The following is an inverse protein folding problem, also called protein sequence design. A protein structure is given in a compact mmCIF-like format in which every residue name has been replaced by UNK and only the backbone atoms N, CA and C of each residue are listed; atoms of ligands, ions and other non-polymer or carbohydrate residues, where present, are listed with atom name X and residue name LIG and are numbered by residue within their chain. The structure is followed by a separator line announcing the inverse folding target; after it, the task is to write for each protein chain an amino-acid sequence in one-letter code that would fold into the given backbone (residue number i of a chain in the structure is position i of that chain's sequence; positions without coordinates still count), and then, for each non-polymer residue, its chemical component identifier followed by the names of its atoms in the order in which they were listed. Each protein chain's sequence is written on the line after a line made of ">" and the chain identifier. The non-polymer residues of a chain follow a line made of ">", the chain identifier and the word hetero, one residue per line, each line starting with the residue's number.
data_IF_324808288709
#
_entry.id   IF_324808288709
#
_cell.length_a   1.000
_cell.length_b   1.000
_cell.length_c   1.000
_cell.angle_alpha   90.00
_cell.angle_beta   90.00
_cell.angle_gamma   90.00
#
_symmetry.space_group_name_H-M   'P 1'
#
loop_
_entity.id
_entity.type
_entity.pdbx_description
1 polymer ?
#
# COMPACT_ATOMS: atom_id res chain seq x y z
N UNK A 1 8.14 -9.58 16.96
CA UNK A 1 7.91 -9.76 15.57
C UNK A 1 7.39 -9.21 14.63
N UNK A 2 6.74 -8.40 14.11
CA UNK A 2 6.43 -7.37 13.42
C UNK A 2 7.12 -6.18 13.36
N UNK A 3 7.16 -5.49 14.76
CA UNK A 3 8.73 -4.55 15.31
C UNK A 3 10.29 -4.84 14.68
N UNK A 4 10.35 -6.08 14.82
CA UNK A 4 11.75 -6.57 14.06
C UNK A 4 11.66 -6.39 12.81
N UNK A 5 10.58 -7.26 12.05
CA UNK A 5 10.46 -6.82 10.39
C UNK A 5 9.98 -5.74 10.04
N UNK A 6 10.24 -4.82 10.30
CA UNK A 6 9.68 -3.50 10.11
C UNK A 6 11.09 -2.89 10.34
N UNK A 7 12.08 -2.83 11.24
CA UNK A 7 13.41 -2.58 11.50
C UNK A 7 14.47 -2.68 10.58
N UNK A 8 14.40 -4.71 9.94
CA UNK A 8 14.85 -5.36 9.31
C UNK A 8 14.90 -4.27 7.95
N UNK A 9 13.72 -4.39 7.61
CA UNK A 9 13.47 -3.89 6.16
C UNK A 9 14.00 -2.19 6.23
N UNK A 10 13.38 -1.39 7.46
CA UNK A 10 14.21 -0.45 7.23
C UNK A 10 15.70 0.01 7.03
N UNK A 11 16.33 -1.17 7.75
CA UNK A 11 17.87 -0.75 7.01
C UNK A 11 17.95 -1.53 5.85
N UNK A 12 17.77 -2.08 5.39
CA UNK A 12 17.78 -2.81 3.80
C UNK A 12 17.57 -1.50 2.87
N UNK A 13 16.51 -0.87 3.15
CA UNK A 13 15.92 -0.14 2.11
C UNK A 13 17.04 1.70 2.57
N UNK A 14 17.18 1.78 3.86
CA UNK A 14 18.42 2.85 3.88
C UNK A 14 19.44 3.44 2.99
N UNK A 15 20.35 2.70 2.57
CA UNK A 15 20.95 3.23 1.50
C UNK A 15 20.46 3.85 0.29
N UNK A 16 18.97 3.63 -0.09
CA UNK A 16 18.88 3.74 -1.08
C UNK A 16 17.90 5.04 -0.74
N UNK A 17 17.09 4.66 -0.01
CA UNK A 17 16.51 6.25 0.89
C UNK A 17 16.98 7.49 0.74
N UNK A 18 18.19 7.17 1.34
CA UNK A 18 19.77 8.29 1.28
C UNK A 18 19.61 9.35 -0.06
N UNK A 19 19.93 8.12 -1.00
CA UNK A 19 19.88 8.59 -2.25
C UNK A 19 18.84 9.83 -2.87
N UNK A 20 17.34 8.99 -2.60
CA UNK A 20 16.37 9.45 -2.67
C UNK A 20 15.97 10.65 -2.37
N UNK A 21 17.21 11.11 -0.73
CA UNK A 21 16.22 12.06 -0.57
C UNK A 21 15.77 13.50 -0.49
N UNK A 22 16.57 13.56 -1.99
CA UNK A 22 15.93 15.18 -2.48
C UNK A 22 14.85 14.58 -3.31
N UNK A 23 14.15 13.39 -3.52
CA UNK A 23 12.92 13.42 -4.20
C UNK A 23 11.57 13.26 -3.49
N UNK A 24 10.88 14.06 -3.64
CA UNK A 24 9.79 14.09 -3.01
C UNK A 24 9.02 13.40 -2.48
N UNK A 25 8.79 12.74 -0.96
CA UNK A 25 8.35 11.38 -1.07
C UNK A 25 7.17 11.01 -1.17
N UNK A 26 5.94 12.17 -1.48
CA UNK A 26 4.66 12.08 -2.24
C UNK A 26 4.89 11.47 -3.77
N UNK A 27 5.71 11.73 -4.69
CA UNK A 27 5.83 11.48 -5.95
C UNK A 27 6.41 9.66 -5.57
N UNK A 28 6.77 9.51 -4.77
CA UNK A 28 7.27 7.91 -4.56
C UNK A 28 6.07 6.98 -4.35
N UNK A 29 5.16 7.94 -2.92
CA UNK A 29 3.62 7.61 -2.92
C UNK A 29 2.94 7.10 -4.19
N UNK A 30 2.84 7.92 -5.01
CA UNK A 30 2.40 8.23 -6.51
C UNK A 30 2.73 7.21 -7.15
N UNK A 31 3.83 6.55 -7.18
CA UNK A 31 4.55 6.08 -8.04
C UNK A 31 4.24 4.28 -7.29
N UNK A 32 3.79 4.13 -5.74
CA UNK A 32 3.33 3.53 -5.31
C UNK A 32 1.65 2.82 -6.25
N UNK A 33 1.16 3.89 -6.06
CA UNK A 33 -0.28 3.98 -6.34
C UNK A 33 -0.28 3.55 -7.98
N UNK A 34 0.27 4.05 -8.76
CA UNK A 34 0.38 3.55 -10.14
C UNK A 34 0.82 2.16 -10.34
N UNK A 35 1.38 1.76 -9.63
CA UNK A 35 2.00 0.53 -9.41
C UNK A 35 0.73 -0.59 -8.94
N UNK A 36 -0.22 -0.12 -7.69
CA UNK A 36 -1.27 -0.69 -7.47
C UNK A 36 -2.27 -0.82 -8.75
N UNK A 37 -2.76 0.16 -9.48
CA UNK A 37 -3.34 0.23 -11.00
C UNK A 37 -2.77 -0.45 -11.61
N UNK A 38 -1.28 -0.77 -12.15
CA UNK A 38 -0.70 -2.07 -13.15
C UNK A 38 -1.39 -3.34 -12.27
N UNK A 39 -1.19 -3.56 -10.78
CA UNK A 39 -2.10 -4.64 -10.47
C UNK A 39 -2.88 -5.23 -11.06
N UNK A 40 -4.30 -4.07 -11.00
CA UNK A 40 -5.26 -4.23 -11.27
C UNK A 40 -5.60 -4.54 -12.19
N UNK A 41 -5.05 -4.47 -13.05
CA UNK A 41 -4.74 -4.56 -14.80
C UNK A 41 -4.42 -6.00 -15.04
N UNK A 42 -3.40 -6.56 -14.19
CA UNK A 42 -2.73 -7.73 -14.15
C UNK A 42 -3.72 -8.53 -13.94
N UNK A 43 -4.39 -8.48 -12.86
CA UNK A 43 -5.69 -9.26 -12.25
C UNK A 43 -6.44 -9.14 -13.26
N UNK A 44 -7.29 -8.47 -14.23
CA UNK A 44 -8.01 -8.08 -15.11
C UNK A 44 -7.58 -9.33 -16.39
N UNK A 45 -6.56 -8.70 -16.57
CA UNK A 45 -6.01 -10.14 -17.65
C UNK A 45 -5.12 -10.96 -17.65
N UNK A 46 -5.16 -11.52 -15.98
CA UNK A 46 -4.84 -12.69 -16.01
C UNK A 46 -3.30 -13.14 -16.04
N UNK A 47 -2.42 -11.98 -16.06
CA UNK A 47 -1.11 -11.72 -16.18
C UNK A 47 -0.30 -12.15 -14.93
N UNK A 48 -0.07 -13.49 -14.45
CA UNK A 48 0.65 -13.32 -13.16
C UNK A 48 1.36 -13.34 -13.01
N UNK A 49 2.80 -12.95 -14.13
CA UNK A 49 3.91 -12.22 -13.54
C UNK A 49 4.19 -11.04 -13.30
N UNK A 50 2.99 -10.23 -13.78
CA UNK A 50 2.90 -9.04 -13.82
C UNK A 50 2.29 -8.66 -12.57
N UNK A 51 1.08 -9.29 -11.96
CA UNK A 51 0.60 -9.46 -10.37
C UNK A 51 1.64 -9.44 -9.76
N UNK A 52 2.29 -10.33 -9.70
CA UNK A 52 3.60 -10.82 -8.92
C UNK A 52 4.34 -9.43 -8.53
N UNK A 53 4.96 -8.92 -9.51
CA UNK A 53 6.06 -8.45 -9.71
C UNK A 53 5.80 -6.75 -9.22
N UNK A 54 4.31 -5.89 -9.39
CA UNK A 54 3.73 -4.76 -9.49
C UNK A 54 3.18 -4.96 -7.76
N UNK A 55 2.66 -6.06 -7.32
CA UNK A 55 2.63 -6.27 -6.18
C UNK A 55 3.39 -6.14 -4.91
N UNK A 56 4.86 -6.28 -5.71
CA UNK A 56 6.19 -6.39 -4.71
C UNK A 56 6.59 -4.81 -5.09
N UNK A 57 6.57 -4.21 -6.25
CA UNK A 57 6.81 -2.74 -6.28
C UNK A 57 6.09 -1.94 -5.45
N UNK A 58 4.63 -2.42 -5.43
CA UNK A 58 3.25 -1.51 -4.76
C UNK A 58 4.02 -1.28 -3.26
N UNK A 59 4.19 -2.72 -2.62
CA UNK A 59 4.43 -2.22 -1.18
C UNK A 59 6.41 -1.46 -1.07
N UNK A 60 7.07 -2.39 -1.98
CA UNK A 60 8.02 -1.45 -2.40
C UNK A 60 8.33 0.07 -2.20
N UNK A 61 7.61 0.51 -2.72
CA UNK A 61 7.39 2.04 -2.99
C UNK A 61 6.34 2.78 -1.52
N UNK A 62 5.77 2.06 -0.85
CA UNK A 62 5.13 2.14 0.63
C UNK A 62 5.85 2.19 1.66
N UNK A 63 7.33 1.47 1.30
CA UNK A 63 8.10 1.55 3.07
C UNK A 63 9.05 2.17 2.22
N UNK A 64 9.29 2.60 0.81
CA UNK A 64 10.23 3.55 0.88
C UNK A 64 9.93 4.97 1.09
N UNK A 65 8.05 5.41 0.27
CA UNK A 65 8.40 6.83 1.05
C UNK A 65 8.38 7.06 2.13
N UNK A 66 7.83 5.97 3.12
CA UNK A 66 7.82 6.51 4.75
C UNK A 66 8.89 6.76 5.06
N UNK A 67 9.90 6.22 4.59
CA UNK A 67 11.81 6.14 4.94
C UNK A 67 12.25 7.34 4.65
N UNK A 68 11.60 8.25 3.25
CA UNK A 68 11.98 9.17 2.67
C UNK A 68 11.65 10.48 3.42
N UNK A 69 10.33 10.54 3.38
CA UNK A 69 9.29 11.25 4.25
C UNK A 69 10.16 11.55 5.99
N UNK A 70 10.62 10.45 6.57
CA UNK A 70 11.16 10.44 8.21
C UNK A 70 12.38 11.14 7.53
N UNK A 71 13.58 10.84 6.70
CA UNK A 71 14.69 11.40 6.67
C UNK A 71 14.60 13.38 6.05
N UNK A 72 13.36 13.01 5.68
CA UNK A 72 13.25 15.41 4.83
C UNK A 72 12.50 15.67 6.20
N UNK A 73 11.70 15.18 7.16
CA UNK A 73 11.30 16.07 8.04
C UNK A 73 9.56 15.53 7.46
N UNK A 74 9.15 14.67 8.53
CA UNK A 74 7.48 14.16 8.15
C UNK A 74 6.34 15.23 8.45
N UNK A 75 5.30 15.60 7.59
CA UNK A 75 4.58 16.74 7.71
C UNK A 75 2.94 15.94 7.37
N UNK A 76 2.26 16.93 8.77
CA UNK A 76 1.10 15.81 8.55
C UNK A 76 0.15 15.95 7.23
N UNK A 77 0.71 16.81 5.97
CA UNK A 77 -0.18 16.86 4.53
C UNK A 77 0.06 15.38 4.11
N UNK A 78 1.53 15.22 4.49
CA UNK A 78 2.18 14.44 3.31
C UNK A 78 1.80 12.62 4.49
N UNK A 79 1.81 12.86 5.61
CA UNK A 79 1.24 11.65 6.29
C UNK A 79 0.05 11.29 5.60
N UNK A 80 -1.06 12.54 5.61
CA UNK A 80 -2.59 12.18 5.05
C UNK A 80 -2.82 11.83 3.79
N UNK A 81 -1.89 12.44 2.54
CA UNK A 81 -1.65 12.37 1.48
C UNK A 81 -1.30 10.60 1.43
N UNK A 82 0.13 10.17 1.85
CA UNK A 82 0.19 8.87 2.04
C UNK A 82 -0.83 7.94 2.45
N UNK A 83 -1.34 7.95 3.94
CA UNK A 83 -2.27 7.62 4.18
C UNK A 83 -3.77 7.40 3.08
N UNK A 84 -4.22 8.29 2.63
CA UNK A 84 -5.09 8.38 1.51
C UNK A 84 -4.48 7.17 0.41
N UNK A 85 -3.74 7.80 -0.41
CA UNK A 85 -3.51 6.93 -1.44
C UNK A 85 -3.33 5.23 -1.14
N UNK A 86 -2.19 5.08 -0.31
CA UNK A 86 -2.66 3.67 0.56
C UNK A 86 -4.00 3.29 0.33
N UNK A 87 -4.94 3.34 0.60
CA UNK A 87 -6.55 3.08 0.55
C UNK A 87 -7.00 3.09 -0.51
N UNK A 88 -6.46 4.08 -1.80
CA UNK A 88 -6.89 3.84 -2.89
C UNK A 88 -6.54 2.38 -3.51
N UNK A 89 -5.00 2.48 -3.32
CA UNK A 89 -4.36 1.22 -3.68
C UNK A 89 -4.63 0.24 -3.55
N UNK A 90 -4.89 -0.26 -1.96
CA UNK A 90 -5.60 -1.20 -1.67
C UNK A 90 -7.30 -1.81 -2.49
N UNK A 91 -7.86 -0.66 -2.24
CA UNK A 91 -9.04 -0.93 -3.47
C UNK A 91 -8.79 -1.36 -4.70
N UNK A 92 -7.94 -0.99 -5.47
CA UNK A 92 -7.34 -1.33 -6.96
C UNK A 92 -6.93 -2.74 -6.58
N UNK A 93 -6.27 -2.97 -5.85
CA UNK A 93 -5.22 -4.73 -5.54
C UNK A 93 -6.83 -5.58 -5.08
N UNK A 94 -7.22 -5.20 -4.25
CA UNK A 94 -8.82 -6.07 -4.11
C UNK A 94 -9.84 -5.67 -5.27
N UNK A 95 -10.26 -4.67 -5.92
CA UNK A 95 -10.60 -4.71 -7.01
C UNK A 95 -10.26 -5.65 -8.11
N UNK A 96 -9.35 -5.53 -8.35
CA UNK A 96 -8.69 -6.25 -9.35
C UNK A 96 -8.58 -8.39 -8.91
N UNK A 97 -8.48 -8.55 -7.41
CA UNK A 97 -9.11 -9.47 -7.32
C UNK A 97 -10.06 -10.31 -7.49
N UNK A 98 -11.34 -9.49 -6.90
CA UNK A 98 -12.25 -9.53 -7.06
C UNK A 98 -13.11 -9.96 -8.37
N UNK A 99 -12.35 -9.15 -9.45
CA UNK A 99 -13.17 -9.40 -10.90
C UNK A 99 -12.49 -10.12 -11.77
N UNK A 100 -11.14 -10.33 -11.15
CA UNK A 100 -10.28 -11.73 -12.46
C UNK A 100 -10.56 -13.08 -11.94
N UNK A 101 -12.05 -13.68 -11.16
CA UNK A 101 -12.06 -15.26 -11.22
C UNK A 101 -11.30 -15.48 -10.60
N UNK A 102 -10.69 -15.59 -9.94
CA UNK A 102 -8.90 -16.65 -9.15
C UNK A 102 -9.45 -17.05 -7.45
N UNK A 103 -10.63 -16.52 -7.46
CA UNK A 103 -11.55 -16.73 -5.97
C UNK A 103 -12.87 -17.72 -6.50
N UNK A 104 -13.20 -17.94 -7.79
CA UNK A 104 -14.19 -18.45 -8.05
C UNK A 104 -15.03 -18.18 -8.60
N UNK A 105 -16.16 -18.07 -8.62
CA UNK A 105 -17.54 -17.77 -9.05
C UNK A 105 -17.87 -16.07 -8.36
N UNK A 106 -18.36 -15.73 -9.17
CA UNK A 106 -18.27 -13.95 -9.03
C UNK A 106 -18.87 -14.15 -8.07
N UNK A 107 -19.85 -14.41 -7.35
CA UNK A 107 -20.74 -14.19 -6.19
C UNK A 107 -19.72 -14.56 -4.84
N UNK A 108 -18.52 -15.92 -4.76
CA UNK A 108 -17.91 -15.96 -3.79
C UNK A 108 -16.48 -15.07 -3.86
N UNK A 109 -16.62 -14.15 -4.56
CA UNK A 109 -15.60 -13.54 -4.94
C UNK A 109 -15.36 -12.07 -4.49
N UNK A 110 -17.17 -12.06 -4.68
CA UNK A 110 -17.85 -10.49 -4.37
C UNK A 110 -18.07 -10.43 -2.97
N UNK A 111 -18.54 -11.78 -2.55
CA UNK A 111 -18.40 -11.72 -1.17
C UNK A 111 -17.53 -11.90 -0.15
N UNK A 112 -16.38 -12.49 -0.45
CA UNK A 112 -14.93 -12.70 0.17
C UNK A 112 -14.60 -11.19 0.02
N UNK A 113 -14.29 -10.80 -0.98
CA UNK A 113 -13.24 -9.59 -1.59
C UNK A 113 -13.93 -8.35 -0.88
N UNK A 114 -15.73 -7.87 -1.03
CA UNK A 114 -15.88 -6.96 0.29
C UNK A 114 -15.47 -7.34 1.28
N UNK A 115 -15.37 -8.41 1.97
CA UNK A 115 -15.36 -8.77 3.39
C UNK A 115 -13.92 -8.53 3.87
N UNK A 116 -12.91 -9.03 2.55
CA UNK A 116 -11.28 -8.19 2.84
C UNK A 116 -10.88 -7.17 2.79
N UNK A 117 -11.89 -6.31 1.38
CA UNK A 117 -11.78 -4.71 1.81
C UNK A 117 -12.25 -3.91 3.01
N UNK A 118 -13.43 -4.47 2.90
CA UNK A 118 -13.62 -3.88 4.70
C UNK A 118 -13.16 -4.20 5.65
N UNK A 119 -12.79 -5.38 6.17
CA UNK A 119 -11.62 -5.59 6.98
C UNK A 119 -10.18 -4.80 6.94
N UNK A 120 -9.75 -4.54 6.31
CA UNK A 120 -8.47 -3.61 5.07
C UNK A 120 -8.74 -2.06 5.86
N UNK A 121 -10.10 -1.64 5.33
CA UNK A 121 -10.57 -0.27 5.63
C UNK A 121 -10.73 -0.03 7.07
N UNK A 122 -11.29 -1.01 7.51
CA UNK A 122 -11.71 -0.73 9.41
C UNK A 122 -10.31 -1.20 9.57
N UNK A 123 -9.53 -1.81 9.76
CA UNK A 123 -8.31 -1.82 10.84
C UNK A 123 -7.50 -0.45 10.69
N UNK A 124 -7.13 0.22 9.38
CA UNK A 124 -6.55 1.64 9.15
C UNK A 124 -7.59 2.66 10.06
N UNK A 125 -8.95 2.26 9.98
CA UNK A 125 -10.15 3.34 10.27
C UNK A 125 -9.75 3.71 11.72
N UNK A 126 -9.65 1.92 12.16
CA UNK A 126 -9.74 1.78 13.88
C UNK A 126 -8.72 2.60 14.43
N UNK A 127 -7.50 2.42 13.72
CA UNK A 127 -5.98 2.96 14.13
C UNK A 127 -5.97 4.84 14.19
N UNK A 128 -6.51 4.94 12.68
CA UNK A 128 -6.36 6.48 12.72
C UNK A 128 -7.43 7.15 14.11
N UNK A 129 -8.64 6.44 13.85
CA UNK A 129 -9.70 7.25 15.00
C UNK A 129 -8.96 6.97 16.56
N UNK A 130 -8.42 6.02 16.61
CA UNK A 130 -7.90 6.04 18.09
C UNK A 130 -6.60 6.82 18.08
N UNK A 131 -5.76 7.19 17.04
CA UNK A 131 -4.33 7.99 17.32
C UNK A 131 -5.31 9.46 17.16
N UNK A 132 -6.41 9.91 16.50
CA UNK A 132 -6.92 11.32 16.83
C UNK A 132 -7.97 11.44 17.86
N UNK A 133 -8.22 10.59 18.89
CA UNK A 133 -8.76 10.92 20.21
C UNK A 133 -7.22 10.81 21.52
N UNK A 134 -5.91 11.00 21.00
CA UNK A 134 -5.07 11.25 22.07
C UNK A 134 -4.79 9.62 22.49
N UNK A 135 -5.02 8.78 22.35
CA UNK A 135 -4.84 7.44 22.68
C UNK A 135 -3.57 6.81 22.11
N UNK A 136 -2.72 6.25 22.62
CA UNK A 136 -1.17 5.90 21.99
C UNK A 136 -1.40 4.45 22.80
#
# INVERSE_FOLDING_TARGET
>A
MLLQIKKFSARLLQPLSKKLVKVPANLITLLGLLSAVVTFFGFIFNLLIIIIIFLFITEFFDQLDGIVARLQGPTKLGAFYDSTLDRIGDFFIFFGVILSGYIGNIYTSVIIGVIALMSAFLTSYTRAKIEALGVN
#
